data_IF_653127878887
#
_entry.id   IF_653127878887
#
_cell.length_a   1.000
_cell.length_b   1.000
_cell.length_c   1.000
_cell.angle_alpha   90.00
_cell.angle_beta   90.00
_cell.angle_gamma   90.00
#
_symmetry.space_group_name_H-M   'P 1'
#
loop_
_entity.id
_entity.type
_entity.pdbx_description
1 polymer ?
#
# COMPACT_ATOMS: atom_id res chain seq x y z
N UNK A 1 4.92 16.02 6.79
CA UNK A 1 5.03 14.55 7.85
C UNK A 1 4.10 13.22 6.91
N UNK A 2 4.57 12.47 6.70
CA UNK A 2 3.69 11.40 5.90
C UNK A 2 3.53 10.64 7.23
N UNK A 3 4.02 10.73 8.50
CA UNK A 3 3.45 10.10 9.71
C UNK A 3 2.19 10.20 10.27
N UNK A 4 1.51 9.38 10.54
CA UNK A 4 0.30 9.55 10.79
C UNK A 4 -1.07 9.16 9.90
N UNK A 5 -0.78 9.32 8.87
CA UNK A 5 -1.69 8.22 7.73
C UNK A 5 -1.77 7.09 9.01
N UNK A 6 -3.06 6.44 9.12
CA UNK A 6 -3.99 5.05 9.49
C UNK A 6 -4.98 5.03 9.32
N UNK A 7 -5.09 3.69 8.01
CA UNK A 7 -6.50 3.20 7.36
C UNK A 7 -5.79 1.87 6.80
N UNK A 8 -6.95 1.21 7.20
CA UNK A 8 -6.77 -0.53 6.78
C UNK A 8 -6.47 -0.35 5.20
N UNK A 9 -6.32 0.32 4.09
CA UNK A 9 -6.14 0.29 3.02
C UNK A 9 -4.79 0.81 2.53
N UNK A 10 -4.25 1.62 3.77
CA UNK A 10 -2.93 2.17 3.42
C UNK A 10 -1.46 1.34 4.76
N UNK A 11 -0.47 1.16 3.85
CA UNK A 11 0.28 0.18 4.74
C UNK A 11 0.99 1.23 5.54
N UNK A 12 1.09 0.58 6.70
CA UNK A 12 1.65 1.78 8.14
C UNK A 12 3.23 1.99 8.05
N UNK A 13 3.44 3.22 7.98
CA UNK A 13 4.76 3.62 8.16
C UNK A 13 5.12 3.74 9.06
N UNK A 14 6.45 2.93 10.26
CA UNK A 14 6.37 2.79 11.52
C UNK A 14 7.17 3.97 11.98
N UNK A 15 8.02 4.34 10.74
CA UNK A 15 9.03 5.14 10.90
C UNK A 15 10.28 5.33 10.10
N UNK A 16 11.41 5.75 10.07
CA UNK A 16 12.14 5.80 9.12
C UNK A 16 14.01 5.89 10.07
N UNK A 17 14.95 5.02 9.43
CA UNK A 17 16.06 5.48 10.02
C UNK A 17 17.09 6.46 9.19
N UNK A 18 17.22 7.51 9.60
CA UNK A 18 18.82 8.21 9.20
C UNK A 18 20.03 7.81 9.79
N UNK A 19 20.87 7.58 9.37
CA UNK A 19 22.16 7.31 9.98
C UNK A 19 23.12 7.51 8.62
N UNK A 20 24.38 8.25 9.08
CA UNK A 20 25.02 8.46 8.28
C UNK A 20 24.45 9.18 6.62
N UNK A 21 24.63 8.37 5.68
CA UNK A 21 24.27 9.00 4.43
C UNK A 21 23.07 7.45 4.03
N UNK A 22 22.52 6.97 4.76
CA UNK A 22 21.33 5.91 4.54
C UNK A 22 19.77 6.76 4.95
N UNK A 23 18.99 6.74 3.67
CA UNK A 23 17.68 6.77 4.39
C UNK A 23 17.16 5.47 4.19
N UNK A 24 16.66 4.61 5.21
CA UNK A 24 15.48 3.75 5.25
C UNK A 24 14.28 3.75 6.16
N UNK A 25 13.27 3.62 5.02
CA UNK A 25 11.45 3.57 5.59
C UNK A 25 10.98 2.32 6.13
N UNK A 26 10.53 2.10 7.38
CA UNK A 26 10.26 0.82 8.28
C UNK A 26 8.91 1.05 7.82
N UNK A 27 8.04 0.37 7.26
CA UNK A 27 6.83 -0.31 6.81
C UNK A 27 6.13 -1.78 7.93
N UNK A 28 4.94 -1.93 7.99
CA UNK A 28 4.64 -3.07 8.32
C UNK A 28 4.91 -4.55 7.32
N UNK A 29 4.59 -5.45 7.62
CA UNK A 29 5.15 -6.82 7.19
C UNK A 29 3.89 -7.22 6.40
N UNK A 30 3.77 -7.16 5.17
CA UNK A 30 2.62 -7.81 4.29
C UNK A 30 2.58 -8.89 3.49
N UNK A 31 2.41 -10.45 4.46
CA UNK A 31 2.72 -11.62 4.45
C UNK A 31 2.20 -12.01 3.09
N UNK A 32 1.53 -11.56 1.93
CA UNK A 32 0.63 -12.11 0.69
C UNK A 32 1.96 -11.24 -0.62
N UNK A 33 2.99 -10.49 -0.18
CA UNK A 33 3.24 -9.55 -0.60
C UNK A 33 3.13 -8.45 -1.82
N UNK A 34 3.12 -8.23 -2.87
CA UNK A 34 2.65 -7.43 -3.88
C UNK A 34 1.06 -8.32 -5.05
N UNK A 35 0.37 -7.25 -4.99
CA UNK A 35 -0.42 -7.67 -6.11
C UNK A 35 0.55 -8.17 -7.60
N UNK A 36 1.33 -7.63 -7.60
CA UNK A 36 2.15 -7.58 -8.98
C UNK A 36 2.63 -9.17 -9.14
N UNK A 37 3.13 -9.61 -7.86
CA UNK A 37 3.27 -11.23 -7.51
C UNK A 37 2.52 -12.06 -7.73
N UNK A 38 1.10 -11.73 -7.02
CA UNK A 38 -0.28 -12.55 -7.28
C UNK A 38 -0.62 -12.74 -8.74
N UNK A 39 -0.54 -11.77 -9.02
CA UNK A 39 -0.79 -11.47 -10.66
C UNK A 39 -0.55 -12.01 -11.97
N UNK A 40 1.34 -11.95 -11.50
CA UNK A 40 2.19 -11.85 -12.70
C UNK A 40 3.85 -12.97 -12.59
N UNK A 41 3.70 -13.27 -11.09
CA UNK A 41 4.42 -13.86 -10.66
C UNK A 41 4.05 -15.49 -10.86
N UNK A 42 5.31 -16.10 -10.31
CA UNK A 42 5.37 -17.83 -10.19
C UNK A 42 4.50 -17.79 -8.69
N UNK A 43 3.22 -17.01 -8.49
CA UNK A 43 2.74 -17.56 -7.55
C UNK A 43 1.85 -18.58 -7.37
N UNK A 44 1.64 -19.43 -6.24
CA UNK A 44 0.48 -20.34 -5.70
C UNK A 44 -0.74 -20.06 -5.44
N UNK A 45 -0.76 -18.70 -5.27
CA UNK A 45 -2.08 -17.86 -5.31
C UNK A 45 -2.85 -17.74 -6.27
N UNK A 46 -4.22 -18.06 -6.94
CA UNK A 46 -4.95 -17.54 -7.00
C UNK A 46 -6.04 -16.92 -6.61
N UNK A 47 -5.49 -15.94 -7.04
CA UNK A 47 -7.05 -14.40 -6.85
C UNK A 47 -8.58 -14.75 -7.58
N UNK A 48 -9.12 -15.49 -6.99
CA UNK A 48 -10.55 -15.53 -6.95
C UNK A 48 -11.14 -14.37 -7.35
N UNK A 49 -11.84 -14.33 -8.37
CA UNK A 49 -12.70 -13.38 -8.86
C UNK A 49 -13.29 -11.75 -7.54
N UNK A 50 -13.83 -12.62 -6.47
CA UNK A 50 -14.28 -11.94 -5.78
C UNK A 50 -13.60 -11.26 -4.62
N UNK A 51 -11.91 -11.80 -4.94
CA UNK A 51 -11.20 -11.44 -4.12
C UNK A 51 -10.14 -9.98 -4.73
N UNK A 52 -10.64 -9.83 -6.36
CA UNK A 52 -9.96 -8.83 -7.17
C UNK A 52 -10.66 -7.75 -6.65
N UNK A 53 -11.96 -7.98 -6.45
CA UNK A 53 -13.04 -7.01 -6.55
C UNK A 53 -13.10 -6.20 -5.34
N UNK A 54 -12.86 -7.00 -4.24
CA UNK A 54 -12.46 -6.69 -2.93
C UNK A 54 -10.94 -5.89 -3.02
N UNK A 55 -10.06 -6.45 -3.45
CA UNK A 55 -8.58 -5.61 -3.38
C UNK A 55 -8.65 -4.29 -4.02
N UNK A 56 -9.78 -4.11 -5.38
CA UNK A 56 -10.33 -2.53 -6.20
C UNK A 56 -11.00 -1.83 -5.31
N UNK A 57 -11.74 -2.64 -4.48
CA UNK A 57 -12.84 -1.54 -3.65
C UNK A 57 -11.69 -1.28 -2.35
N UNK A 58 -10.96 -1.84 -1.78
CA UNK A 58 -10.07 -1.31 -1.14
C UNK A 58 -8.98 -0.27 -1.52
N UNK A 59 -8.49 -0.39 -2.55
CA UNK A 59 -7.41 0.57 -3.25
C UNK A 59 -8.56 2.06 -3.48
N UNK A 60 -9.18 1.73 -3.73
CA UNK A 60 -10.64 3.02 -3.73
C UNK A 60 -10.92 3.54 -2.55
N UNK A 61 -10.52 3.05 -1.72
CA UNK A 61 -11.03 3.28 -0.21
C UNK A 61 -9.92 4.44 0.20
N UNK A 62 -8.91 3.48 0.06
CA UNK A 62 -7.48 4.17 0.27
C UNK A 62 -7.21 5.13 -0.46
N UNK A 63 -7.42 5.61 -1.84
CA UNK A 63 -7.44 6.46 -2.31
C UNK A 63 -8.34 7.97 -1.89
N UNK A 64 -9.46 7.66 -1.66
CA UNK A 64 -10.41 8.43 -1.04
C UNK A 64 -9.48 8.91 0.13
N UNK A 65 -9.50 8.17 1.08
CA UNK A 65 -9.11 8.57 2.47
C UNK A 65 -7.48 9.08 2.11
N UNK A 66 -6.78 9.32 1.04
CA UNK A 66 -5.71 10.01 0.43
C UNK A 66 -6.07 11.84 0.09
N UNK A 67 -6.98 11.62 -0.34
CA UNK A 67 -8.04 12.68 -1.65
C UNK A 67 -8.50 13.47 -0.44
N UNK A 68 -9.24 12.80 0.44
CA UNK A 68 -10.47 13.65 1.22
C UNK A 68 -10.54 13.43 2.49
N UNK A 69 -10.24 12.01 3.16
CA UNK A 69 -10.33 12.11 4.38
C UNK A 69 -9.49 12.03 5.03
N UNK A 70 -7.78 12.45 4.62
CA UNK A 70 -6.44 12.41 5.99
C UNK A 70 -6.70 14.26 5.92
N UNK A 71 -5.94 14.48 6.85
CA UNK A 71 -5.09 16.19 7.26
C UNK A 71 -4.65 17.16 6.13
N UNK A 72 -4.05 16.11 5.67
CA UNK A 72 -3.39 16.59 4.13
C UNK A 72 -3.28 15.86 3.08
N UNK A 73 -4.61 16.40 2.26
CA UNK A 73 -4.34 15.98 0.93
C UNK A 73 -3.80 15.55 0.00
N UNK A 74 -3.48 14.41 -0.37
CA UNK A 74 -2.20 13.62 -0.82
C UNK A 74 -2.81 13.01 -2.24
N UNK A 75 -1.64 13.41 -3.20
CA UNK A 75 -1.81 12.35 -4.86
C UNK A 75 -0.95 11.27 -4.69
N UNK A 76 -1.31 10.11 -4.71
CA UNK A 76 -0.48 9.08 -4.18
C UNK A 76 0.75 8.95 -5.74
N UNK A 77 0.41 9.52 -7.13
CA UNK A 77 1.05 9.22 -7.97
C UNK A 77 1.51 8.07 -8.37
N UNK A 78 1.76 7.12 -7.90
CA UNK A 78 2.51 5.81 -8.28
C UNK A 78 1.45 4.46 -7.92
N UNK A 79 0.08 4.25 -8.63
CA UNK A 79 -0.68 3.38 -8.33
C UNK A 79 -0.42 2.23 -9.23
N UNK A 80 -0.13 1.17 -9.07
CA UNK A 80 0.31 -0.09 -9.99
C UNK A 80 0.27 -1.46 -9.01
N UNK A 81 0.39 -2.22 -9.77
CA UNK A 81 0.16 -3.84 -8.96
C UNK A 81 1.35 -4.13 -8.19
N UNK A 82 2.30 -3.47 -8.48
CA UNK A 82 3.68 -3.39 -7.72
C UNK A 82 3.83 -2.47 -6.26
N UNK A 83 2.90 -1.95 -6.24
CA UNK A 83 2.79 -0.46 -4.83
C UNK A 83 1.65 -0.92 -4.35
N UNK A 84 0.86 -2.17 -4.54
CA UNK A 84 -0.15 -2.44 -3.90
C UNK A 84 0.04 -3.58 -3.03
N UNK A 85 -0.01 -3.91 -1.82
CA UNK A 85 0.69 -5.08 -0.94
C UNK A 85 -0.68 -5.87 -0.08
#
# INVERSE_FOLDING_TARGET
MISGLNHPNLVKLYGCCVEKNQLMLVYEYMENNSLALALFGKSSLKLQWEVRQNICVGIARGLEFLHEGSMIRMVHRDIKPVTCF
#
